data_IF_319023378383
#
_entry.id   IF_319023378383
#
_cell.length_a   1.000
_cell.length_b   1.000
_cell.length_c   1.000
_cell.angle_alpha   90.00
_cell.angle_beta   90.00
_cell.angle_gamma   90.00
#
_symmetry.space_group_name_H-M   'P 1'
#
loop_
_entity.id
_entity.type
_entity.pdbx_description
1 polymer ?
#
# COMPACT_ATOMS: atom_id res chain seq x y z
N UNK A 1 19.89 -18.08 -22.53
CA UNK A 1 19.78 -18.24 -22.20
C UNK A 1 19.23 -18.23 -23.11
N UNK A 2 19.06 -17.93 -23.07
CA UNK A 2 17.97 -17.95 -23.75
C UNK A 2 18.18 -17.91 -23.80
N UNK A 3 17.85 -17.62 -24.32
CA UNK A 3 17.20 -17.44 -24.35
C UNK A 3 16.69 -18.10 -23.85
N UNK A 4 18.24 -18.33 -23.70
CA UNK A 4 17.37 -19.24 -23.21
C UNK A 4 16.74 -19.44 -23.23
N UNK A 5 16.56 -20.14 -22.96
CA UNK A 5 15.19 -19.96 -23.33
C UNK A 5 15.09 -18.90 -22.34
N UNK A 6 15.11 -17.69 -23.23
CA UNK A 6 14.74 -16.23 -22.63
C UNK A 6 13.25 -16.31 -22.32
N UNK A 7 12.66 -15.97 -23.00
CA UNK A 7 11.11 -16.62 -23.30
C UNK A 7 10.36 -17.31 -21.95
N UNK A 8 10.92 -18.36 -22.00
CA UNK A 8 10.68 -19.49 -20.60
C UNK A 8 10.90 -18.80 -19.11
N UNK A 9 12.24 -18.83 -19.50
CA UNK A 9 12.75 -17.58 -18.26
C UNK A 9 12.17 -16.85 -17.74
N UNK A 10 11.84 -15.92 -18.32
CA UNK A 10 11.07 -14.82 -18.83
C UNK A 10 9.53 -15.26 -17.50
N UNK A 11 8.65 -16.27 -18.64
CA UNK A 11 7.72 -16.94 -18.97
C UNK A 11 7.20 -17.10 -16.78
N UNK A 12 9.06 -17.76 -16.58
CA UNK A 12 8.52 -18.77 -15.90
C UNK A 12 8.95 -17.80 -14.44
N UNK A 13 8.64 -16.30 -14.28
CA UNK A 13 9.19 -15.82 -13.12
C UNK A 13 10.25 -14.69 -13.49
N UNK A 14 11.19 -14.65 -14.05
CA UNK A 14 11.78 -14.01 -14.33
C UNK A 14 11.63 -12.77 -15.31
N UNK A 15 10.88 -13.29 -16.21
CA UNK A 15 10.12 -12.38 -17.17
C UNK A 15 9.40 -11.33 -16.09
N UNK A 16 8.66 -11.54 -15.10
CA UNK A 16 7.34 -11.37 -14.45
C UNK A 16 8.47 -10.63 -13.26
N UNK A 17 9.61 -10.94 -13.18
CA UNK A 17 9.99 -10.07 -12.15
C UNK A 17 10.60 -8.64 -12.71
N UNK A 18 11.02 -8.85 -14.05
CA UNK A 18 11.71 -7.75 -14.93
C UNK A 18 10.64 -7.17 -15.62
N UNK A 19 9.65 -7.13 -15.58
CA UNK A 19 8.28 -6.56 -15.97
C UNK A 19 7.33 -6.03 -14.77
N UNK A 20 7.61 -6.55 -13.75
CA UNK A 20 6.84 -6.72 -12.60
C UNK A 20 7.82 -6.21 -11.61
N UNK A 21 8.72 -4.82 -11.79
CA UNK A 21 10.01 -4.57 -10.71
C UNK A 21 9.06 -3.57 -10.15
N UNK A 22 9.81 -3.13 -8.71
CA UNK A 22 9.33 -2.03 -7.72
C UNK A 22 8.71 -1.53 -8.53
N UNK A 23 7.35 -0.84 -7.69
CA UNK A 23 6.15 -0.01 -8.11
C UNK A 23 7.02 1.36 -8.45
N UNK A 24 7.16 2.14 -9.15
CA UNK A 24 7.76 3.81 -9.04
C UNK A 24 8.11 4.14 -8.21
N UNK A 25 7.07 4.62 -7.31
CA UNK A 25 6.96 5.40 -5.95
C UNK A 25 7.88 4.35 -5.16
N UNK A 26 8.25 3.30 -4.76
CA UNK A 26 8.94 2.69 -4.00
C UNK A 26 10.36 2.83 -4.58
N UNK A 27 10.71 3.44 -5.10
CA UNK A 27 11.96 4.00 -5.79
C UNK A 27 12.56 5.51 -6.49
N UNK A 28 11.48 5.83 -6.11
CA UNK A 28 11.35 7.48 -6.59
C UNK A 28 10.85 8.56 -5.00
N UNK A 29 11.33 8.97 -4.46
CA UNK A 29 11.27 9.35 -2.99
C UNK A 29 10.16 10.54 -3.55
N UNK A 30 10.46 11.40 -4.14
CA UNK A 30 10.16 12.42 -4.85
C UNK A 30 8.57 12.48 -5.56
N UNK A 31 8.29 10.94 -6.04
CA UNK A 31 7.18 10.58 -6.90
C UNK A 31 6.56 9.92 -5.30
N UNK A 32 6.97 9.28 -3.75
CA UNK A 32 6.22 8.87 -3.02
C UNK A 32 5.57 9.98 -2.02
N UNK A 33 6.23 10.58 -1.93
CA UNK A 33 5.89 12.30 -1.41
C UNK A 33 5.07 13.41 -2.30
N UNK A 34 4.89 13.01 -3.71
CA UNK A 34 3.51 13.38 -3.89
C UNK A 34 2.55 12.70 -3.51
N UNK A 35 2.32 11.89 -3.90
CA UNK A 35 1.20 10.43 -4.08
C UNK A 35 0.73 10.85 -2.39
N UNK A 36 1.59 10.90 -1.96
CA UNK A 36 1.15 10.98 0.05
C UNK A 36 0.31 12.62 0.33
N UNK A 37 1.06 13.20 -0.39
CA UNK A 37 0.30 14.66 -0.10
C UNK A 37 -0.77 14.74 -0.60
N UNK A 38 -0.92 14.21 -2.14
CA UNK A 38 -2.05 13.97 -2.84
C UNK A 38 -3.22 13.44 -1.56
N UNK A 39 -2.63 12.31 -1.29
CA UNK A 39 -3.78 11.19 -0.55
C UNK A 39 -4.30 12.20 0.95
N UNK A 40 -3.24 13.15 1.51
CA UNK A 40 -3.91 13.59 2.52
C UNK A 40 -4.66 14.75 2.13
N UNK A 41 -4.74 15.74 0.95
CA UNK A 41 -5.30 16.53 0.41
C UNK A 41 -7.03 16.46 -0.33
N UNK A 42 -6.64 14.65 -0.46
CA UNK A 42 -8.16 14.64 -1.41
C UNK A 42 -8.97 14.27 -0.53
N UNK A 43 -10.12 14.99 -0.63
CA UNK A 43 -11.15 14.97 0.65
C UNK A 43 -11.84 13.43 0.45
N UNK A 44 -11.52 12.75 -1.07
CA UNK A 44 -12.07 11.16 -0.70
C UNK A 44 -11.04 10.23 -0.22
N UNK A 45 -10.10 10.57 0.08
CA UNK A 45 -8.84 10.04 0.90
C UNK A 45 -8.73 10.42 2.39
N UNK A 46 -8.59 11.30 2.59
CA UNK A 46 -7.85 11.82 3.36
C UNK A 46 -6.80 10.66 5.01
N UNK A 47 -5.83 10.71 3.93
CA UNK A 47 -4.81 10.00 4.76
C UNK A 47 -4.34 10.49 5.91
N UNK A 48 -4.75 9.68 6.84
CA UNK A 48 -4.86 10.54 8.41
C UNK A 48 -3.87 10.19 9.27
N UNK A 49 -4.33 10.88 10.24
CA UNK A 49 -2.62 10.60 11.37
C UNK A 49 -2.46 9.58 11.71
N UNK A 50 -0.83 9.94 12.41
CA UNK A 50 -0.83 8.78 13.15
C UNK A 50 -0.96 8.44 14.50
N UNK A 51 -2.14 9.61 14.99
CA UNK A 51 -2.01 9.60 16.52
C UNK A 51 -3.75 9.09 16.70
N UNK A 52 -3.75 8.15 17.52
CA UNK A 52 -5.11 7.31 17.93
C UNK A 52 -5.86 8.68 18.52
N UNK A 53 -4.92 9.60 19.03
CA UNK A 53 -5.92 10.38 19.92
C UNK A 53 -6.64 11.60 19.42
N UNK A 54 -6.17 11.65 18.29
CA UNK A 54 -6.74 12.68 17.25
C UNK A 54 -8.13 12.82 16.78
N UNK A 55 -9.13 12.73 17.93
CA UNK A 55 -10.70 12.48 17.99
C UNK A 55 -11.20 13.08 16.89
N UNK A 56 -10.90 14.05 16.14
CA UNK A 56 -11.44 15.32 15.29
C UNK A 56 -11.34 13.90 14.20
N UNK A 57 -10.44 13.17 13.77
CA UNK A 57 -10.04 13.02 12.26
C UNK A 57 -10.95 11.57 12.75
N UNK A 58 -10.71 10.97 13.32
CA UNK A 58 -11.32 9.47 14.09
C UNK A 58 -12.67 9.35 14.33
N UNK A 59 -13.77 10.76 14.62
CA UNK A 59 -15.31 11.18 14.28
C UNK A 59 -15.50 11.26 13.06
N UNK A 60 -14.84 11.65 11.88
CA UNK A 60 -15.11 12.02 11.20
C UNK A 60 -15.20 10.61 9.97
N UNK A 61 -14.08 9.90 10.17
CA UNK A 61 -13.83 8.74 9.77
C UNK A 61 -14.75 7.71 10.36
N UNK A 62 -15.03 7.53 11.46
CA UNK A 62 -16.45 7.20 11.80
C UNK A 62 -18.05 7.72 11.31
N UNK A 63 -17.94 8.74 10.92
CA UNK A 63 -19.36 9.47 10.19
C UNK A 63 -19.24 8.76 8.53
N UNK A 64 -17.95 8.79 8.37
CA UNK A 64 -17.86 8.93 6.67
C UNK A 64 -17.89 7.25 6.67
N UNK A 65 -17.63 6.17 7.59
CA UNK A 65 -18.15 4.82 7.45
C UNK A 65 -19.39 4.26 7.96
N UNK A 66 -19.93 5.39 8.76
CA UNK A 66 -21.17 5.16 9.26
C UNK A 66 -21.31 3.87 10.39
N UNK A 67 -19.99 3.74 11.34
CA UNK A 67 -19.68 3.49 12.20
C UNK A 67 -19.39 3.61 13.40
N UNK A 68 -19.01 3.39 14.55
CA UNK A 68 -18.36 4.04 15.62
C UNK A 68 -16.94 4.35 15.89
N UNK A 69 -16.71 5.59 16.86
CA UNK A 69 -15.16 6.01 16.74
C UNK A 69 -14.01 4.15 17.13
N UNK A 70 -14.55 3.88 17.59
CA UNK A 70 -13.97 2.66 18.28
C UNK A 70 -13.34 1.23 16.94
N UNK A 71 -14.68 1.61 16.23
CA UNK A 71 -14.66 0.34 15.30
C UNK A 71 -13.61 1.11 13.71
N UNK A 72 -13.69 2.43 13.77
CA UNK A 72 -12.95 3.59 12.58
C UNK A 72 -11.54 3.47 13.35
N UNK A 73 -11.35 3.32 14.52
CA UNK A 73 -9.75 3.10 15.06
C UNK A 73 -9.27 1.60 15.03
N UNK A 74 -9.66 0.66 14.58
CA UNK A 74 -9.51 -0.81 13.90
C UNK A 74 -9.27 -0.78 12.60
N UNK A 75 -9.63 0.40 12.35
CA UNK A 75 -9.78 0.38 10.68
C UNK A 75 -8.08 0.99 10.07
N UNK A 76 -6.78 0.29 10.25
CA UNK A 76 -6.12 0.75 9.73
C UNK A 76 -5.19 0.32 8.36
N UNK A 77 -4.27 0.98 7.73
CA UNK A 77 -3.61 0.30 6.61
C UNK A 77 -3.21 -0.79 6.98
N UNK A 78 -2.80 -1.36 8.28
CA UNK A 78 -1.82 -2.30 8.15
C UNK A 78 -2.84 -3.95 8.30
N UNK A 79 -4.55 -3.52 8.00
CA UNK A 79 -5.40 -4.26 7.92
C UNK A 79 -6.22 -3.64 6.31
N UNK A 80 -5.79 -2.90 5.44
CA UNK A 80 -6.15 -3.08 4.57
C UNK A 80 -6.26 -3.52 3.02
N UNK A 81 -7.31 -4.25 2.14
CA UNK A 81 -6.32 -4.93 1.54
C UNK A 81 -5.82 -4.59 0.44
N UNK A 82 -5.37 -3.30 0.15
CA UNK A 82 -4.54 -2.94 -0.60
C UNK A 82 -2.96 -2.24 0.01
N UNK A 83 -2.86 -3.01 1.54
CA UNK A 83 -1.72 -2.57 1.99
C UNK A 83 -0.86 -3.62 2.24
N UNK A 84 0.56 -3.86 1.54
CA UNK A 84 1.28 -4.83 0.55
C UNK A 84 2.21 -5.16 1.56
N UNK A 85 2.67 -5.80 2.32
CA UNK A 85 3.88 -6.16 3.08
C UNK A 85 4.25 -7.77 2.40
N UNK A 86 4.00 -7.85 1.64
CA UNK A 86 4.61 -8.85 0.94
C UNK A 86 5.78 -9.46 0.24
N UNK A 87 6.82 -10.24 0.86
CA UNK A 87 8.07 -10.22 0.62
C UNK A 87 8.74 -9.32 -0.12
N UNK A 88 8.34 -9.49 -1.36
CA UNK A 88 8.82 -9.00 -2.61
C UNK A 88 9.02 -7.10 -2.64
N UNK A 89 7.54 -7.02 -1.57
CA UNK A 89 7.51 -5.47 -2.03
C UNK A 89 8.57 -4.55 -0.45
N UNK A 90 8.58 -5.77 0.75
CA UNK A 90 9.26 -5.08 1.27
C UNK A 90 11.15 -4.98 1.31
N UNK A 91 11.28 -5.99 0.14
CA UNK A 91 12.07 -5.53 -0.42
C UNK A 91 12.69 -4.44 -1.65
N UNK A 92 11.43 -3.88 -1.71
CA UNK A 92 11.67 -2.76 -2.89
C UNK A 92 11.55 -1.55 -1.73
N UNK A 93 11.08 -1.68 -0.60
CA UNK A 93 10.86 -0.73 0.22
C UNK A 93 12.17 -0.85 1.62
N UNK A 94 13.20 -0.91 1.74
CA UNK A 94 14.25 -1.05 2.37
C UNK A 94 14.06 -0.06 3.57
N UNK A 95 14.25 -0.35 4.73
CA UNK A 95 13.76 0.65 6.39
C UNK A 95 12.42 0.78 6.33
N UNK A 96 11.68 -0.11 6.08
CA UNK A 96 10.28 -0.41 6.33
C UNK A 96 9.55 -0.15 7.76
N UNK A 97 10.53 -1.01 8.74
CA UNK A 97 10.56 -0.76 9.88
C UNK A 97 10.52 0.76 10.47
N UNK A 98 9.94 1.03 11.42
CA UNK A 98 9.61 2.32 12.22
C UNK A 98 9.17 2.08 13.67
N UNK A 99 9.37 2.88 14.20
CA UNK A 99 9.80 2.54 15.82
C UNK A 99 8.09 2.61 16.20
N UNK A 100 7.15 3.07 15.48
CA UNK A 100 5.72 3.21 15.86
C UNK A 100 4.94 2.24 15.15
N UNK A 101 6.45 1.41 14.34
CA UNK A 101 4.83 0.38 13.20
C UNK A 101 5.97 0.27 11.78
N UNK A 102 5.22 0.27 10.67
CA UNK A 102 6.54 -0.10 9.72
C UNK A 102 5.21 0.70 8.74
N UNK A 103 6.11 0.00 7.35
CA UNK A 103 5.60 1.01 5.86
C UNK A 103 4.91 -0.42 5.16
N UNK A 104 3.87 -0.22 4.12
CA UNK A 104 3.90 -1.45 3.40
C UNK A 104 3.48 -0.11 2.17
N UNK A 105 3.27 -0.77 1.22
CA UNK A 105 2.98 -0.27 -0.15
C UNK A 105 1.61 -0.08 -0.57
N UNK A 106 0.69 1.04 -0.58
CA UNK A 106 -0.85 1.25 -0.76
C UNK A 106 -1.18 0.90 -2.36
N UNK A 107 -1.39 0.13 -3.12
CA UNK A 107 -2.06 -0.06 -4.61
C UNK A 107 -2.99 0.75 -4.86
N UNK A 108 -3.91 1.20 -3.73
CA UNK A 108 -4.90 2.43 -4.40
C UNK A 108 -4.20 3.81 -4.62
N UNK A 109 -3.20 4.29 -3.38
CA UNK A 109 -2.66 5.46 -3.87
C UNK A 109 -1.28 5.63 -4.23
N UNK A 110 -0.35 4.07 -4.34
CA UNK A 110 0.53 4.46 -5.42
C UNK A 110 1.52 5.19 -4.08
N UNK A 111 1.78 4.92 -2.85
CA UNK A 111 2.37 5.37 -1.87
C UNK A 111 2.88 4.26 -0.88
N UNK A 112 4.06 4.40 0.18
CA UNK A 112 4.28 3.74 1.14
C UNK A 112 3.70 4.56 2.18
N UNK A 113 2.69 3.59 2.85
CA UNK A 113 1.25 4.41 3.90
C UNK A 113 2.15 3.58 5.05
N UNK A 114 1.69 4.24 6.38
CA UNK A 114 2.45 3.65 7.79
C UNK A 114 0.71 2.50 7.88
N UNK A 115 1.81 2.11 8.78
CA UNK A 115 0.66 0.68 9.33
C UNK A 115 0.10 1.18 10.63
N UNK A 116 -0.05 2.16 11.12
CA UNK A 116 -1.10 2.79 12.43
C UNK A 116 -1.82 3.96 11.53
N UNK A 117 -1.46 3.89 10.50
CA UNK A 117 -2.73 5.53 9.94
C UNK A 117 -4.07 4.64 8.77
N UNK A 118 -4.57 5.50 8.53
CA UNK A 118 -5.89 4.94 7.87
C UNK A 118 -5.98 6.06 6.39
N UNK A 119 -6.91 5.44 5.76
CA UNK A 119 -7.68 6.63 5.05
C UNK A 119 -8.91 6.64 4.94
N UNK A 120 -9.95 7.31 4.33
CA UNK A 120 -11.48 7.12 3.67
C UNK A 120 -11.76 5.96 2.97
N UNK A 121 -10.14 5.59 2.09
CA UNK A 121 -10.79 4.13 1.27
C UNK A 121 -10.27 2.98 1.78
N UNK A 122 -10.16 3.10 3.59
CA UNK A 122 -9.67 1.84 4.08
C UNK A 122 -10.66 0.69 3.10
N UNK A 123 -10.64 -0.57 2.99
CA UNK A 123 -11.30 -1.94 2.58
C UNK A 123 -10.68 -2.94 3.47
N UNK A 124 -11.49 -3.58 4.07
CA UNK A 124 -11.32 -5.31 4.86
C UNK A 124 -10.52 -6.07 4.07
N UNK A 125 -9.71 -6.96 4.20
CA UNK A 125 -9.31 -8.13 3.76
C UNK A 125 -7.73 -8.04 3.63
N UNK A 126 -7.12 -7.13 4.07
CA UNK A 126 -5.48 -7.56 4.27
C UNK A 126 -5.00 -7.65 5.75
N UNK A 127 -3.90 -7.58 5.32
CA UNK A 127 -3.07 -6.75 4.12
C UNK A 127 -2.72 -8.03 3.29
N UNK A 128 -1.99 -7.42 2.71
CA UNK A 128 -1.06 -8.35 1.12
C UNK A 128 0.10 -8.84 1.93
N UNK A 129 -0.30 -10.09 2.20
CA UNK A 129 1.03 -10.59 2.46
C UNK A 129 2.05 -12.37 1.86
N UNK A 130 1.24 -12.33 0.76
CA UNK A 130 1.87 -13.00 -0.40
C UNK A 130 2.28 -12.45 -1.66
N UNK A 131 3.53 -13.00 -2.53
CA UNK A 131 3.81 -12.21 -3.78
C UNK A 131 3.01 -12.65 -4.84
N UNK A 132 2.39 -13.62 -4.71
CA UNK A 132 1.18 -14.09 -6.28
C UNK A 132 0.05 -12.67 -5.44
N UNK A 133 -0.64 -12.07 -4.60
CA UNK A 133 -1.22 -11.40 -4.35
C UNK A 133 -0.98 -10.13 -5.02
N UNK A 134 0.27 -9.94 -4.24
CA UNK A 134 1.28 -8.61 -4.99
C UNK A 134 1.11 -8.25 -6.12
N UNK A 135 1.84 -9.35 -6.95
CA UNK A 135 1.68 -9.04 -8.58
C UNK A 135 0.68 -9.01 -9.42
N UNK A 136 -0.27 -9.27 -8.42
CA UNK A 136 -1.96 -9.90 -8.87
C UNK A 136 -2.13 -7.90 -9.36
N UNK A 137 -2.02 -7.72 -7.93
CA UNK A 137 -2.43 -6.23 -7.57
C UNK A 137 -1.43 -5.38 -8.63
N UNK A 138 -0.20 -5.12 -8.56
CA UNK A 138 0.48 -4.37 -9.88
C UNK A 138 0.25 -4.72 -11.03
N UNK A 139 -0.14 -5.93 -11.73
CA UNK A 139 -0.63 -6.46 -13.03
C UNK A 139 -2.03 -5.56 -13.24
N UNK A 140 -2.93 -5.90 -12.26
CA UNK A 140 -4.18 -4.78 -12.72
C UNK A 140 -4.16 -3.45 -12.55
N UNK A 141 -3.08 -2.87 -11.69
CA UNK A 141 -2.64 -1.59 -11.71
C UNK A 141 -2.20 -1.25 -12.69
N UNK A 142 -1.20 -1.96 -13.52
CA UNK A 142 -0.51 -1.14 -14.56
C UNK A 142 -1.25 -1.59 -15.54
N UNK A 143 -2.24 -2.02 -15.85
CA UNK A 143 -3.30 -2.67 -17.17
C UNK A 143 -4.26 -1.47 -16.98
N UNK A 144 -4.45 -0.59 -16.09
CA UNK A 144 -5.47 0.15 -16.25
C UNK A 144 -4.97 1.44 -16.49
#
# INVERSE_FOLDING_TARGET
MDTFDLKSYLAEGKLYEAVMACPLPTQDLELNTKNRNSAIKADYIKYGPLNLTDEGYWELAAEHWNTTVEVAKESKCKNCVAFDISERMLECMPGSVQDDGYLGYCWMHSFKCHSERTCYTWAAGGPIDTDKVSYEWQERKEAS
#
